data_IF_028629244736
#
_entry.id   IF_028629244736
#
_cell.length_a   1.000
_cell.length_b   1.000
_cell.length_c   1.000
_cell.angle_alpha   90.00
_cell.angle_beta   90.00
_cell.angle_gamma   90.00
#
_symmetry.space_group_name_H-M   'P 1'
#
loop_
_entity.id
_entity.type
_entity.pdbx_description
1 polymer ?
#
# COMPACT_ATOMS: atom_id res chain seq x y z
N UNK A 1 -25.55 7.20 9.96
CA UNK A 1 -24.44 7.62 8.82
C UNK A 1 -24.03 6.93 8.09
N UNK A 2 -24.13 7.14 7.09
CA UNK A 2 -23.71 6.32 6.02
C UNK A 2 -21.66 6.82 6.09
N UNK A 3 -21.31 5.13 6.26
CA UNK A 3 -19.67 5.38 6.38
C UNK A 3 -18.93 5.50 5.30
N UNK A 4 -17.56 5.96 5.16
CA UNK A 4 -16.47 6.36 4.70
C UNK A 4 -17.10 5.20 3.14
N UNK A 5 -17.21 5.89 2.14
CA UNK A 5 -17.41 5.22 1.13
C UNK A 5 -15.78 5.01 0.33
N UNK A 6 -15.25 3.37 0.17
CA UNK A 6 -14.25 3.03 -0.46
C UNK A 6 -14.23 3.54 -1.48
N UNK A 7 -13.34 4.54 -2.36
CA UNK A 7 -13.39 5.32 -3.01
C UNK A 7 -12.57 4.49 -4.06
N UNK A 8 -12.82 4.52 -5.35
CA UNK A 8 -12.27 3.98 -6.48
C UNK A 8 -11.98 5.13 -7.06
N UNK A 9 -10.49 5.51 -7.34
CA UNK A 9 -9.74 6.81 -7.91
C UNK A 9 -10.13 6.78 -9.78
N UNK A 10 -11.03 8.23 -9.50
CA UNK A 10 -11.16 8.96 -10.78
C UNK A 10 -10.36 9.68 -11.50
N UNK A 11 -10.05 9.66 -12.58
CA UNK A 11 -8.67 10.89 -13.04
C UNK A 11 -7.76 10.23 -14.48
N UNK A 12 -7.03 11.15 -15.12
CA UNK A 12 -6.47 10.57 -16.12
C UNK A 12 -4.91 9.55 -15.99
N UNK A 13 -5.35 8.43 -16.08
CA UNK A 13 -4.48 7.44 -16.41
C UNK A 13 -3.31 7.45 -16.74
N UNK A 14 -3.31 8.87 -17.49
CA UNK A 14 -2.46 8.93 -18.39
C UNK A 14 -0.70 9.53 -17.91
N UNK A 15 -0.62 10.04 -16.56
CA UNK A 15 0.04 10.80 -15.69
C UNK A 15 0.92 9.35 -15.36
N UNK A 16 0.22 9.20 -14.20
CA UNK A 16 0.58 8.11 -13.04
C UNK A 16 -0.15 6.65 -13.20
N UNK A 17 0.74 5.46 -13.69
CA UNK A 17 0.28 3.78 -13.74
C UNK A 17 0.66 3.71 -12.58
N UNK A 18 0.06 2.04 -11.79
CA UNK A 18 0.01 1.59 -10.76
C UNK A 18 1.77 1.08 -10.92
N UNK A 19 2.60 1.10 -11.41
CA UNK A 19 3.95 1.00 -11.15
C UNK A 19 4.62 2.22 -10.46
N UNK A 20 3.76 3.39 -10.47
CA UNK A 20 4.67 4.29 -9.64
C UNK A 20 4.44 4.07 -8.19
N UNK A 21 3.27 3.34 -7.72
CA UNK A 21 3.36 2.95 -5.96
C UNK A 21 4.63 2.18 -5.54
N UNK A 22 5.43 1.51 -6.33
CA UNK A 22 6.27 0.80 -6.04
C UNK A 22 7.74 1.72 -5.31
N UNK A 23 7.41 3.03 -5.80
CA UNK A 23 8.49 4.00 -5.63
C UNK A 23 7.97 3.89 -3.55
N UNK A 24 6.98 4.19 -3.26
CA UNK A 24 6.73 4.00 -1.81
C UNK A 24 6.77 2.26 -1.57
N UNK A 25 6.22 1.56 -1.73
CA UNK A 25 6.28 0.09 -1.27
C UNK A 25 7.70 -0.75 -0.97
N UNK A 26 8.81 -0.44 -2.19
CA UNK A 26 10.26 -0.71 -1.85
C UNK A 26 10.71 -0.27 -0.53
N UNK A 27 10.63 1.10 -0.32
CA UNK A 27 11.21 1.57 1.37
C UNK A 27 10.46 1.19 2.34
N UNK A 28 9.41 0.23 2.27
CA UNK A 28 8.24 -0.41 3.55
C UNK A 28 8.92 -1.31 3.53
N UNK A 29 8.97 -2.11 2.67
CA UNK A 29 9.78 -3.92 3.21
C UNK A 29 11.42 -3.69 2.19
N UNK A 30 12.32 -3.69 2.82
CA UNK A 30 13.50 -3.55 2.49
C UNK A 30 14.10 -5.38 2.47
N UNK A 31 13.51 -6.21 2.63
CA UNK A 31 13.46 -7.77 2.03
C UNK A 31 12.44 -7.76 1.14
N UNK A 32 12.21 -7.41 0.52
CA UNK A 32 11.29 -7.05 -0.92
C UNK A 32 12.48 -6.99 -1.88
N UNK A 33 12.28 -7.29 -3.16
CA UNK A 33 12.19 -6.82 -4.51
C UNK A 33 10.81 -6.88 -5.36
N UNK A 34 10.82 -5.55 -6.09
CA UNK A 34 9.94 -5.37 -7.52
C UNK A 34 10.45 -5.47 -8.77
N UNK A 35 10.34 -6.68 -9.26
CA UNK A 35 10.97 -7.15 -10.25
C UNK A 35 9.75 -6.34 -11.53
N UNK A 36 9.11 -5.32 -12.62
CA UNK A 36 8.72 -5.24 -13.31
C UNK A 36 8.91 -5.98 -14.61
N UNK A 37 7.95 -6.72 -14.99
CA UNK A 37 8.32 -7.18 -16.18
C UNK A 37 7.30 -6.57 -17.26
N UNK A 38 8.13 -5.64 -18.42
CA UNK A 38 7.80 -4.33 -19.02
C UNK A 38 8.98 -3.87 -19.77
N UNK A 39 8.64 -3.24 -20.42
CA UNK A 39 9.70 -2.12 -21.23
C UNK A 39 10.59 -1.26 -20.99
N UNK A 40 11.96 -0.97 -21.43
CA UNK A 40 12.88 0.17 -21.18
C UNK A 40 12.20 1.57 -20.81
N UNK A 41 10.51 2.00 -21.07
CA UNK A 41 10.05 2.99 -21.06
C UNK A 41 9.53 2.79 -19.37
N UNK A 42 9.27 1.62 -18.80
CA UNK A 42 8.69 1.09 -17.87
C UNK A 42 10.18 1.21 -16.75
N UNK A 43 10.93 0.93 -17.03
CA UNK A 43 12.06 0.77 -16.41
C UNK A 43 12.42 2.49 -16.09
N UNK A 44 12.35 3.40 -17.40
CA UNK A 44 13.05 4.61 -17.03
C UNK A 44 11.86 5.43 -16.26
N UNK A 45 10.56 5.67 -16.30
CA UNK A 45 9.25 6.15 -15.76
C UNK A 45 9.75 5.53 -14.30
N UNK A 46 9.89 4.24 -13.46
CA UNK A 46 10.12 4.23 -12.16
C UNK A 46 11.74 4.71 -12.02
N UNK A 47 12.97 5.01 -12.65
CA UNK A 47 14.09 5.05 -11.94
C UNK A 47 13.64 6.89 -12.19
N UNK A 48 12.87 7.60 -13.03
CA UNK A 48 12.54 8.72 -12.86
C UNK A 48 11.83 9.37 -11.63
N UNK A 49 11.24 8.55 -11.28
CA UNK A 49 10.51 8.50 -9.89
C UNK A 49 11.02 8.49 -8.87
N UNK A 50 11.87 7.69 -8.55
CA UNK A 50 12.81 7.07 -7.88
C UNK A 50 13.59 8.03 -7.44
N UNK A 51 14.76 8.91 -8.55
CA UNK A 51 15.56 9.50 -8.67
C UNK A 51 15.54 11.27 -7.63
N UNK A 52 14.48 11.03 -7.23
CA UNK A 52 13.98 12.30 -5.88
C UNK A 52 14.20 11.41 -4.92
N UNK A 53 14.54 9.92 -4.87
CA UNK A 53 14.80 9.26 -3.75
C UNK A 53 16.54 8.63 -3.74
N UNK A 54 17.13 9.22 -4.38
CA UNK A 54 18.76 9.57 -4.35
C UNK A 54 19.57 8.86 -3.27
N UNK A 55 19.11 8.91 -1.39
CA UNK A 55 19.56 7.95 -1.04
C UNK A 55 19.22 6.92 -0.26
N UNK A 56 18.34 6.45 -0.83
CA UNK A 56 17.88 4.91 -0.67
C UNK A 56 18.42 3.81 -1.78
N UNK A 57 18.91 2.74 -1.73
CA UNK A 57 18.89 1.57 -2.13
C UNK A 57 17.79 1.14 -3.13
N UNK A 58 17.42 1.15 -4.16
CA UNK A 58 16.54 0.86 -4.92
C UNK A 58 15.97 -0.62 -4.62
N UNK A 59 15.14 -1.18 -4.78
CA UNK A 59 15.04 -2.72 -4.10
C UNK A 59 13.67 -3.32 -5.68
N UNK A 60 13.83 -2.32 -6.32
CA UNK A 60 12.72 -2.53 -7.95
C UNK A 60 13.88 -2.41 -8.94
N UNK A 61 13.63 -3.58 -10.05
CA UNK A 61 13.59 -3.52 -11.35
C UNK A 61 13.03 -4.02 -12.27
N UNK A 62 13.56 -3.80 -13.78
CA UNK A 62 12.67 -4.18 -15.05
C UNK A 62 13.23 -5.57 -15.44
N UNK A 63 12.22 -6.33 -15.71
CA UNK A 63 12.82 -7.27 -16.67
C UNK A 63 12.43 -6.91 -18.06
N UNK A 64 13.06 -6.48 -18.61
CA UNK A 64 12.79 -6.16 -20.14
C UNK A 64 12.52 -7.31 -21.00
N UNK A 65 11.24 -6.73 -21.32
CA UNK A 65 10.69 -7.51 -22.85
C UNK A 65 11.05 -6.76 -24.02
N UNK A 66 11.37 -7.63 -24.77
CA UNK A 66 12.34 -7.13 -26.54
C UNK A 66 10.82 -7.06 -27.15
N UNK A 67 11.36 -6.84 -28.62
CA UNK A 67 10.43 -6.71 -29.63
C UNK A 67 10.76 -8.27 -30.28
N UNK A 68 11.39 -9.27 -29.43
CA UNK A 68 11.23 -10.28 -30.09
C UNK A 68 10.23 -11.41 -29.13
N UNK A 69 10.28 -11.06 -28.07
CA UNK A 69 9.16 -11.70 -27.13
C UNK A 69 7.84 -10.84 -27.13
N UNK A 70 7.53 -9.73 -27.43
CA UNK A 70 6.29 -8.69 -28.34
C UNK A 70 5.59 -9.47 -29.35
N UNK A 71 6.81 -9.78 -30.21
CA UNK A 71 6.46 -10.49 -31.56
C UNK A 71 6.25 -11.89 -31.42
N UNK A 72 6.36 -12.56 -30.16
CA UNK A 72 6.18 -14.16 -30.13
C UNK A 72 7.30 -15.28 -30.52
N UNK A 73 8.37 -14.32 -30.46
CA UNK A 73 9.66 -14.72 -31.36
C UNK A 73 10.57 -15.13 -30.33
N UNK A 74 10.51 -15.56 -29.21
CA UNK A 74 11.01 -15.70 -28.05
C UNK A 74 10.36 -16.49 -26.79
N UNK A 75 10.95 -16.85 -25.82
CA UNK A 75 9.63 -17.26 -25.14
C UNK A 75 9.95 -16.73 -23.55
N UNK A 76 8.92 -15.56 -23.72
CA UNK A 76 9.54 -14.43 -22.55
C UNK A 76 9.22 -15.18 -21.34
N UNK A 77 8.23 -16.37 -20.72
CA UNK A 77 8.03 -16.87 -19.54
C UNK A 77 9.96 -17.52 -19.13
N UNK A 78 10.60 -18.09 -20.53
CA UNK A 78 11.51 -18.65 -20.06
C UNK A 78 12.91 -17.72 -19.19
N UNK A 79 12.51 -16.28 -20.34
CA UNK A 79 13.33 -14.87 -19.75
C UNK A 79 13.07 -14.96 -18.53
N UNK A 80 11.91 -14.29 -18.09
CA UNK A 80 11.56 -14.11 -17.25
C UNK A 80 12.13 -14.99 -16.07
N UNK A 81 12.07 -16.21 -15.84
CA UNK A 81 12.64 -16.97 -15.09
C UNK A 81 13.89 -16.72 -14.84
N UNK A 82 15.00 -17.25 -16.05
CA UNK A 82 16.06 -16.59 -15.87
C UNK A 82 16.43 -15.53 -15.54
N UNK A 83 15.62 -14.04 -15.60
CA UNK A 83 16.29 -12.90 -14.95
C UNK A 83 16.10 -13.20 -13.56
N UNK A 84 14.68 -13.43 -12.73
CA UNK A 84 14.15 -14.13 -11.77
C UNK A 84 15.35 -14.71 -10.97
N UNK A 85 16.17 -15.85 -11.28
CA UNK A 85 17.54 -16.40 -10.58
C UNK A 85 18.31 -15.99 -10.86
N UNK A 86 18.57 -14.97 -11.61
CA UNK A 86 20.07 -14.26 -11.79
C UNK A 86 19.59 -12.86 -10.65
N UNK A 87 18.95 -12.49 -10.36
CA UNK A 87 18.68 -11.45 -9.77
C UNK A 87 18.62 -12.14 -8.07
N UNK A 88 18.15 -12.72 -8.05
CA UNK A 88 18.32 -13.60 -6.29
C UNK A 88 19.33 -14.67 -6.13
N UNK A 89 20.18 -14.57 -6.98
CA UNK A 89 21.83 -14.64 -7.00
C UNK A 89 23.01 -13.85 -6.24
N UNK A 90 22.32 -12.92 -7.20
CA UNK A 90 22.92 -11.05 -7.06
C UNK A 90 22.56 -10.61 -5.39
N UNK A 91 21.39 -11.39 -4.79
CA UNK A 91 20.20 -10.32 -4.17
C UNK A 91 19.94 -11.39 -3.19
N UNK A 92 20.81 -12.40 -2.30
CA UNK A 92 20.58 -13.28 -1.62
C UNK A 92 19.19 -13.12 -0.53
N UNK A 93 19.79 -11.20 0.12
CA UNK A 93 18.59 -11.11 1.09
C UNK A 93 17.23 -11.12 0.76
N UNK A 94 16.85 -10.65 -0.77
CA UNK A 94 15.67 -10.60 -0.71
C UNK A 94 14.70 -12.20 -0.51
N UNK A 95 13.61 -12.09 0.75
CA UNK A 95 12.68 -12.65 1.23
C UNK A 95 11.28 -12.83 0.10
N UNK A 96 10.83 -11.82 -0.12
CA UNK A 96 10.00 -11.38 -1.21
C UNK A 96 9.90 -10.74 -2.42
N UNK A 97 9.70 -11.98 -3.39
CA UNK A 97 10.23 -10.96 -5.00
C UNK A 97 8.56 -10.51 -5.42
N UNK A 98 8.34 -9.95 -5.67
CA UNK A 98 7.26 -9.32 -6.12
C UNK A 98 7.27 -8.94 -7.97
N UNK A 99 6.60 -9.82 -8.78
CA UNK A 99 6.78 -9.83 -9.86
C UNK A 99 5.37 -8.67 -10.24
N UNK A 100 6.12 -7.64 -10.79
CA UNK A 100 5.03 -6.56 -11.41
C UNK A 100 4.64 -6.22 -12.67
N UNK A 101 3.33 -6.54 -12.92
CA UNK A 101 2.41 -6.51 -14.26
C UNK A 101 2.92 -5.46 -14.55
N UNK A 102 3.08 -4.79 -16.46
CA UNK A 102 3.16 -3.95 -16.87
C UNK A 102 2.24 -4.06 -18.01
N UNK A 103 2.15 -2.71 -18.59
CA UNK A 103 0.99 -2.57 -20.06
C UNK A 103 1.98 -3.62 -21.26
N UNK A 104 2.87 -3.74 -21.57
CA UNK A 104 3.74 -4.58 -22.43
C UNK A 104 2.98 -6.28 -22.14
N UNK A 105 3.52 -6.38 -20.75
CA UNK A 105 3.31 -8.11 -20.35
C UNK A 105 1.69 -8.09 -20.53
N UNK A 106 0.84 -7.25 -20.01
CA UNK A 106 -0.57 -7.20 -20.27
C UNK A 106 -0.98 -7.72 -21.84
N UNK A 107 -0.76 -6.67 -22.66
CA UNK A 107 -0.83 -7.14 -24.04
C UNK A 107 -0.37 -8.43 -24.90
N UNK A 108 0.42 -8.62 -24.45
CA UNK A 108 1.15 -10.31 -24.97
C UNK A 108 0.45 -11.81 -24.10
N UNK A 109 -0.77 -11.18 -22.84
CA UNK A 109 -0.96 -11.93 -22.07
C UNK A 109 0.06 -12.95 -21.43
N UNK A 110 1.09 -12.39 -20.67
CA UNK A 110 1.93 -13.09 -19.95
C UNK A 110 1.42 -13.55 -18.85
N UNK A 111 1.12 -14.92 -18.23
CA UNK A 111 0.71 -15.31 -17.31
C UNK A 111 1.26 -15.27 -15.93
N UNK A 112 2.16 -14.05 -15.56
CA UNK A 112 2.67 -13.72 -14.15
C UNK A 112 2.20 -14.44 -13.05
N UNK A 113 0.80 -15.12 -12.72
CA UNK A 113 0.74 -16.21 -12.00
C UNK A 113 1.39 -16.98 -11.86
N UNK A 114 1.43 -18.13 -13.17
CA UNK A 114 1.56 -19.22 -13.22
C UNK A 114 3.21 -19.07 -13.67
N UNK A 115 3.87 -18.26 -13.47
CA UNK A 115 5.40 -17.55 -13.29
C UNK A 115 5.91 -17.59 -11.60
N UNK A 116 5.16 -17.43 -10.91
CA UNK A 116 4.91 -16.87 -9.82
C UNK A 116 5.16 -18.37 -9.37
N UNK A 117 3.90 -19.28 -9.60
CA UNK A 117 3.79 -20.47 -9.10
C UNK A 117 5.02 -21.59 -9.77
N UNK A 118 5.52 -21.13 -10.80
CA UNK A 118 6.77 -21.91 -10.99
C UNK A 118 7.95 -21.71 -10.25
N UNK A 119 8.12 -20.53 -9.53
CA UNK A 119 9.56 -20.10 -9.18
C UNK A 119 9.22 -20.32 -7.12
N UNK A 120 8.20 -19.98 -6.67
CA UNK A 120 7.57 -20.61 -5.48
C UNK A 120 7.64 -22.33 -5.37
N UNK A 121 7.52 -23.24 -6.02
CA UNK A 121 8.33 -24.50 -6.65
C UNK A 121 9.83 -24.46 -6.43
N UNK A 122 10.12 -23.94 -7.45
CA UNK A 122 11.51 -24.16 -7.76
C UNK A 122 12.55 -23.68 -6.78
N UNK A 123 11.82 -22.41 -5.84
CA UNK A 123 12.51 -21.70 -4.48
C UNK A 123 11.98 -22.55 -3.01
N UNK A 124 11.42 -23.36 -2.87
CA UNK A 124 11.22 -23.99 -2.02
C UNK A 124 11.16 -23.12 -0.86
N UNK A 125 10.36 -21.90 -1.17
CA UNK A 125 10.04 -21.31 0.52
C UNK A 125 11.76 -20.23 0.94
N UNK A 126 12.45 -20.38 0.53
CA UNK A 126 13.40 -19.52 0.58
C UNK A 126 13.25 -18.01 0.27
N UNK A 127 12.15 -17.97 -0.76
CA UNK A 127 12.04 -16.53 -1.18
C UNK A 127 10.68 -17.08 -1.45
N UNK A 128 9.25 -16.04 -0.97
CA UNK A 128 8.15 -16.05 -1.52
C UNK A 128 8.04 -14.95 -3.11
N UNK A 129 7.65 -15.87 -4.25
CA UNK A 129 7.36 -15.23 -5.38
C UNK A 129 5.92 -14.86 -5.04
N UNK A 130 5.47 -13.36 -5.37
CA UNK A 130 3.73 -12.79 -5.30
C UNK A 130 4.00 -11.90 -6.64
N UNK A 131 2.53 -12.22 -7.43
CA UNK A 131 2.47 -11.45 -8.82
C UNK A 131 1.38 -10.35 -8.19
N UNK A 132 1.00 -9.29 -9.05
CA UNK A 132 0.40 -8.24 -9.21
C UNK A 132 0.52 -7.37 -10.28
N UNK A 133 -1.10 -6.76 -10.81
CA UNK A 133 -0.32 -5.35 -11.91
C UNK A 133 -0.49 -4.19 -11.47
N UNK A 134 0.45 -3.81 -12.52
CA UNK A 134 0.73 -2.54 -11.92
C UNK A 134 0.43 -1.85 -13.30
N UNK A 135 0.00 -2.01 -14.57
CA UNK A 135 -0.40 -1.67 -15.39
C UNK A 135 -0.90 -0.35 -16.02
N UNK A 136 -0.63 0.75 -16.69
CA UNK A 136 -1.38 1.56 -17.14
C UNK A 136 -2.74 1.46 -17.79
N UNK A 137 -2.71 0.21 -18.47
CA UNK A 137 -4.24 -0.19 -18.62
C UNK A 137 -5.20 -0.53 -17.85
N UNK A 138 -4.69 -1.04 -17.13
CA UNK A 138 -5.73 -1.65 -15.82
C UNK A 138 -5.53 -0.90 -14.47
N UNK A 139 -4.47 -0.27 -14.40
CA UNK A 139 -4.83 0.28 -12.88
C UNK A 139 -3.96 1.99 -12.64
N UNK A 140 -4.78 2.34 -12.02
CA UNK A 140 -4.03 3.40 -11.32
C UNK A 140 -3.19 3.53 -10.33
N UNK A 141 -2.32 4.69 -9.88
CA UNK A 141 -1.47 4.52 -8.68
C UNK A 141 -1.79 4.43 -7.61
N UNK A 142 -2.87 4.49 -7.41
CA UNK A 142 -3.22 4.08 -5.83
C UNK A 142 -4.08 2.46 -6.11
N UNK A 143 -4.23 2.42 -7.04
CA UNK A 143 -5.00 0.70 -7.70
C UNK A 143 -3.56 -0.02 -7.40
N UNK A 144 -2.65 0.66 -8.08
CA UNK A 144 -0.51 -0.27 -7.91
C UNK A 144 -0.66 -0.38 -6.10
N UNK A 145 -0.81 -0.12 -5.13
CA UNK A 145 -0.61 -0.28 -3.73
C UNK A 145 -1.78 -1.39 -3.69
N UNK A 146 -3.19 -1.17 -3.94
CA UNK A 146 -4.10 -1.48 -3.48
C UNK A 146 -3.75 -3.45 -4.31
N UNK A 147 -3.70 -3.56 -5.47
CA UNK A 147 -3.24 -4.62 -6.11
C UNK A 147 -1.78 -5.11 -5.24
N UNK A 148 -0.68 -4.68 -4.82
CA UNK A 148 0.32 -5.06 -3.94
C UNK A 148 0.14 -5.39 -2.78
N UNK A 149 -0.62 -4.83 -1.89
CA UNK A 149 -1.21 -5.33 -0.75
C UNK A 149 -2.31 -6.54 -0.65
N UNK A 150 -3.47 -6.65 -1.79
CA UNK A 150 -4.19 -7.63 -1.85
C UNK A 150 -3.72 -8.50 -2.39
N UNK A 151 -2.18 -9.12 -3.10
CA UNK A 151 -1.65 -9.69 -3.36
C UNK A 151 -0.83 -10.47 -2.13
N UNK A 152 -0.58 -9.78 -1.01
CA UNK A 152 -0.10 -10.15 0.54
C UNK A 152 -1.67 -10.89 1.01
N UNK A 153 -3.08 -10.67 1.13
CA UNK A 153 -3.54 -11.02 2.13
C UNK A 153 -3.68 -12.26 1.93
N UNK A 154 -3.69 -13.16 0.96
CA UNK A 154 -3.79 -14.38 0.68
C UNK A 154 -2.62 -15.29 1.79
N UNK A 155 -1.79 -14.78 1.66
CA UNK A 155 -0.42 -15.16 2.29
C UNK A 155 -0.51 -14.83 3.93
N UNK A 156 -1.36 -13.91 4.72
CA UNK A 156 -1.03 -13.69 5.92
C UNK A 156 -1.53 -14.96 6.52
N UNK A 157 -1.05 -15.42 7.95
CA UNK A 157 -1.74 -16.29 9.07
C UNK A 157 -2.89 -16.17 9.12
N UNK A 158 -3.53 -17.08 9.58
CA UNK A 158 -4.96 -16.96 10.64
C UNK A 158 -4.50 -16.83 12.11
N UNK A 159 -5.28 -15.76 12.91
CA UNK A 159 -5.65 -16.15 13.91
C UNK A 159 -7.25 -15.32 14.40
N UNK A 160 -7.34 -15.95 15.18
CA UNK A 160 -8.91 -15.03 15.92
C UNK A 160 -8.43 -14.01 17.14
N UNK A 161 -7.06 -13.87 17.61
CA UNK A 161 -7.24 -13.06 18.39
C UNK A 161 -7.49 -11.47 18.10
N UNK A 162 -8.08 -10.89 19.06
CA UNK A 162 -8.10 -9.53 18.87
C UNK A 162 -7.49 -8.91 18.93
N UNK A 163 -7.30 -8.24 17.74
CA UNK A 163 -5.92 -7.16 17.15
C UNK A 163 -6.42 -6.00 16.21
N UNK A 164 -6.07 -4.54 16.13
CA UNK A 164 -5.96 -3.74 15.71
C UNK A 164 -4.84 -3.99 14.25
N UNK A 165 -5.62 -3.56 12.62
CA UNK A 165 -4.38 -3.72 12.00
C UNK A 165 -4.77 -2.34 10.99
N UNK A 166 -3.51 -1.75 10.92
CA UNK A 166 -3.54 -0.53 9.99
C UNK A 166 -2.75 -1.24 8.61
N UNK A 167 -3.54 -0.60 7.54
CA UNK A 167 -3.89 -1.16 6.21
C UNK A 167 -3.80 0.36 5.23
N UNK A 168 -2.54 0.11 4.36
CA UNK A 168 -1.83 0.79 3.76
C UNK A 168 -0.27 1.63 3.69
N UNK A 169 0.44 2.29 2.59
CA UNK A 169 1.68 2.41 3.23
C UNK A 169 1.83 3.50 4.10
N UNK A 170 2.23 3.86 5.41
CA UNK A 170 2.86 5.10 5.47
C UNK A 170 4.50 4.61 5.97
N UNK A 171 4.85 6.07 6.16
CA UNK A 171 6.34 6.65 6.56
C UNK A 171 6.41 5.72 7.84
N UNK A 172 7.94 4.85 8.52
CA UNK A 172 7.60 4.44 9.31
C UNK A 172 7.32 5.45 11.07
N UNK A 173 8.18 6.85 10.98
CA UNK A 173 7.76 7.42 12.07
C UNK A 173 6.61 7.82 12.28
N UNK A 174 5.66 7.83 11.51
CA UNK A 174 4.05 7.84 11.28
C UNK A 174 3.07 6.92 12.06
N UNK A 175 3.66 5.71 11.39
CA UNK A 175 3.09 4.53 11.88
C UNK A 175 3.32 4.24 13.54
N UNK A 176 5.14 4.08 13.78
CA UNK A 176 5.51 4.29 14.98
C UNK A 176 4.78 5.27 15.81
N UNK A 177 4.05 5.80 15.60
CA UNK A 177 3.43 7.17 16.26
C UNK A 177 2.10 7.02 16.08
N UNK A 178 1.65 6.41 15.35
CA UNK A 178 0.35 5.39 15.76
C UNK A 178 0.07 4.39 16.60
N UNK A 179 1.00 3.38 16.24
CA UNK A 179 1.33 2.40 17.10
C UNK A 179 0.51 2.84 18.72
N UNK A 180 2.34 3.58 18.69
CA UNK A 180 2.13 4.27 20.23
C UNK A 180 0.96 5.09 20.94
N UNK A 181 0.06 5.94 19.68
CA UNK A 181 -0.74 6.31 20.47
C UNK A 181 -1.95 5.34 20.69
N UNK A 182 -1.92 4.16 19.86
CA UNK A 182 -3.42 3.16 20.13
C UNK A 182 -2.76 2.04 21.20
N UNK A 183 -1.50 1.87 21.33
CA UNK A 183 -0.83 1.13 22.88
C UNK A 183 -1.23 2.80 23.83
N UNK A 184 -1.06 3.97 24.24
CA UNK A 184 -1.71 4.82 25.59
C UNK A 184 -3.30 4.82 25.17
N UNK A 185 -4.38 4.58 24.46
CA UNK A 185 -5.59 3.80 24.69
C UNK A 185 -5.61 2.69 24.85
N UNK A 186 -4.46 1.93 25.23
CA UNK A 186 -5.16 0.61 25.84
C UNK A 186 -4.78 -0.73 24.77
N UNK A 187 -4.67 -0.49 23.06
CA UNK A 187 -4.87 -1.19 22.40
C UNK A 187 -3.54 -1.71 22.32
N UNK A 188 -2.95 -2.75 22.32
CA UNK A 188 -1.52 -2.88 22.42
C UNK A 188 -0.78 -4.07 21.49
N UNK A 189 -2.04 -4.73 20.72
CA UNK A 189 -2.04 -5.46 19.60
C UNK A 189 -1.98 -5.07 18.66
N UNK A 190 -1.09 -3.97 17.74
CA UNK A 190 -1.67 -2.99 16.70
C UNK A 190 -0.34 -3.54 15.76
N UNK A 191 -0.85 -3.91 14.61
CA UNK A 191 0.23 -4.30 13.25
C UNK A 191 -0.20 -3.91 11.75
N UNK A 192 0.30 -3.70 11.14
CA UNK A 192 0.22 -3.20 9.62
C UNK A 192 0.56 -3.93 8.43
N UNK A 193 -0.16 -4.12 7.76
CA UNK A 193 -0.29 -3.75 6.44
C UNK A 193 0.04 -3.10 4.92
N UNK A 194 1.38 -2.89 4.85
CA UNK A 194 2.29 -4.03 4.46
C UNK A 194 3.10 -3.85 5.49
N UNK A 195 3.78 -4.94 5.51
CA UNK A 195 5.06 -5.00 7.35
C UNK A 195 6.23 -4.36 7.24
N UNK A 196 7.13 -4.65 8.06
CA UNK A 196 8.55 -3.74 7.50
C UNK A 196 8.89 -5.08 7.26
N UNK A 197 8.99 -6.13 7.40
CA UNK A 197 9.74 -7.23 6.74
C UNK A 197 9.06 -8.44 6.17
N UNK A 198 9.14 -8.43 5.23
CA UNK A 198 8.11 -9.04 4.36
C UNK A 198 7.66 -10.88 4.85
N UNK A 199 8.79 -11.48 5.64
CA UNK A 199 8.95 -12.28 6.36
C UNK A 199 7.44 -12.37 7.79
N UNK A 200 7.48 -11.15 8.24
CA UNK A 200 6.56 -10.86 9.51
C UNK A 200 5.37 -10.61 9.24
N UNK A 201 4.63 -11.38 8.37
CA UNK A 201 3.05 -10.80 7.58
C UNK A 201 1.96 -10.82 8.92
N UNK A 202 1.28 -10.07 9.28
CA UNK A 202 0.20 -9.88 10.25
C UNK A 202 -0.50 -10.96 10.00
N UNK A 203 -1.28 -11.61 10.94
CA UNK A 203 -1.97 -12.25 11.19
C UNK A 203 -3.30 -12.05 10.61
N UNK A 204 -4.29 -12.55 10.34
CA UNK A 204 -5.69 -12.16 10.14
C UNK A 204 -6.85 -12.65 10.27
N UNK A 205 -7.80 -12.61 10.93
CA UNK A 205 -8.97 -13.86 10.82
C UNK A 205 -10.22 -12.58 11.98
N UNK A 206 -11.39 -13.82 12.37
CA UNK A 206 -12.71 -12.77 12.84
C UNK A 206 -12.44 -11.74 14.04
N UNK A 207 -11.17 -11.79 14.60
CA UNK A 207 -10.78 -10.98 16.01
C UNK A 207 -9.57 -9.96 15.21
N UNK A 208 -10.20 -9.46 14.26
CA UNK A 208 -8.92 -8.55 13.31
C UNK A 208 -9.73 -7.36 13.01
N UNK A 209 -9.76 -6.35 14.08
CA UNK A 209 -10.13 -5.13 13.23
C UNK A 209 -9.24 -4.02 12.54
N UNK A 210 -9.49 -3.47 11.43
CA UNK A 210 -9.16 -3.14 10.12
C UNK A 210 -9.23 -1.58 10.35
N UNK A 211 -8.39 -0.56 10.34
CA UNK A 211 -8.22 0.57 9.87
C UNK A 211 -7.36 0.88 8.61
N UNK A 212 -8.32 1.27 7.42
CA UNK A 212 -7.61 1.68 6.55
C UNK A 212 -6.85 2.68 6.70
N UNK A 213 -5.74 3.45 6.22
CA UNK A 213 -4.94 4.87 6.08
C UNK A 213 -5.43 5.51 4.93
N UNK A 214 -5.95 4.98 4.19
CA UNK A 214 -6.53 6.03 3.12
C UNK A 214 -7.60 5.21 2.26
N UNK A 215 -8.47 5.96 1.40
CA UNK A 215 -9.68 5.26 0.76
C UNK A 215 -9.84 4.53 -0.54
N UNK A 216 -8.36 4.50 -0.75
CA UNK A 216 -8.47 3.11 -1.95
C UNK A 216 -7.81 2.05 -2.43
N UNK A 217 -7.68 1.49 -0.91
CA UNK A 217 -7.70 -0.09 -0.28
C UNK A 217 -8.81 -0.84 -1.05
N UNK A 218 -9.66 -0.97 -1.66
CA UNK A 218 -10.65 -1.34 -2.34
C UNK A 218 -10.55 -2.99 -1.98
N UNK A 219 -9.46 -3.79 -3.05
CA UNK A 219 -9.73 -4.78 -3.24
C UNK A 219 -9.00 -5.65 -1.90
N UNK A 220 -8.09 -4.77 -1.13
CA UNK A 220 -7.28 -5.71 -0.11
C UNK A 220 -8.35 -4.96 1.15
N UNK A 221 -9.13 -4.09 0.96
CA UNK A 221 -10.52 -4.51 2.27
C UNK A 221 -11.27 -5.54 1.86
N UNK A 222 -11.87 -5.50 0.39
CA UNK A 222 -12.75 -6.78 0.43
C UNK A 222 -12.25 -8.23 0.28
N UNK A 223 -10.99 -8.73 0.44
CA UNK A 223 -10.14 -9.79 0.66
C UNK A 223 -9.86 -10.02 2.31
N UNK A 224 -9.62 -8.83 2.96
CA UNK A 224 -9.61 -8.88 4.64
C UNK A 224 -10.83 -9.06 5.12
N UNK A 225 -11.85 -8.57 4.11
CA UNK A 225 -13.44 -9.03 4.68
C UNK A 225 -13.65 -10.49 4.39
N UNK A 226 -13.26 -10.66 3.31
CA UNK A 226 -13.12 -12.49 3.04
C UNK A 226 -12.44 -13.15 3.99
N UNK A 227 -11.26 -12.53 4.69
CA UNK A 227 -10.85 -13.52 5.99
C UNK A 227 -11.76 -13.68 6.86
N UNK A 228 -12.82 -13.23 6.95
CA UNK A 228 -13.73 -12.76 8.38
C UNK A 228 -13.05 -11.35 9.22
N UNK A 229 -12.52 -10.58 8.80
CA UNK A 229 -11.54 -9.29 9.53
C UNK A 229 -12.68 -8.04 9.52
N UNK A 230 -12.65 -7.15 9.79
CA UNK A 230 -13.84 -6.29 10.40
C UNK A 230 -12.90 -4.79 9.73
N UNK A 231 -13.74 -4.56 8.42
CA UNK A 231 -13.35 -3.30 8.21
C UNK A 231 -13.59 -1.88 8.27
N UNK A 232 -13.28 -1.48 9.43
CA UNK A 232 -14.02 -0.17 9.80
C UNK A 232 -14.64 0.77 9.10
N UNK A 233 -15.46 1.59 9.55
CA UNK A 233 -16.23 2.73 8.22
C UNK A 233 -15.33 3.54 9.55
N UNK A 234 -14.31 4.74 8.79
CA UNK A 234 -13.50 5.90 9.57
C UNK A 234 -13.25 6.44 8.67
N UNK A 235 -13.06 7.81 8.64
CA UNK A 235 -12.81 8.80 7.48
C UNK A 235 -11.07 8.48 8.09
N UNK A 236 -10.28 8.90 6.60
CA UNK A 236 -8.76 8.41 6.77
C UNK A 236 -8.20 9.44 7.53
N UNK A 237 -6.68 9.74 7.56
CA UNK A 237 -6.28 10.35 8.61
C UNK A 237 -5.55 11.44 7.75
N UNK A 238 -6.26 12.32 7.54
CA UNK A 238 -6.06 13.45 6.99
C UNK A 238 -6.47 14.47 7.84
N UNK A 239 -4.87 15.39 7.99
CA UNK A 239 -5.13 16.26 9.10
C UNK A 239 -5.67 16.03 10.66
N UNK A 240 -5.66 17.34 11.42
CA UNK A 240 -6.09 17.05 12.93
C UNK A 240 -7.60 16.23 13.08
N UNK A 241 -8.63 16.80 12.42
CA UNK A 241 -10.05 16.58 13.01
C UNK A 241 -9.71 15.02 12.16
N UNK A 242 -9.69 14.83 10.74
CA UNK A 242 -9.41 13.74 10.13
C UNK A 242 -8.94 12.27 11.18
N UNK A 243 -7.78 12.52 11.33
CA UNK A 243 -6.84 12.09 12.34
C UNK A 243 -7.39 11.40 13.65
N UNK A 244 -8.17 12.19 14.38
CA UNK A 244 -9.24 12.21 15.36
C UNK A 244 -9.74 11.09 15.38
N UNK A 245 -11.30 11.36 14.41
CA UNK A 245 -12.09 10.47 14.06
C UNK A 245 -11.65 9.36 13.70
N UNK A 246 -10.34 9.56 12.71
CA UNK A 246 -10.16 7.70 12.47
C UNK A 246 -9.05 7.02 13.40
N UNK A 247 -8.78 7.57 14.53
CA UNK A 247 -8.61 7.26 15.73
C UNK A 247 -9.32 6.60 16.89
N UNK A 248 -10.46 7.35 17.08
CA UNK A 248 -11.74 7.30 17.62
C UNK A 248 -12.40 6.26 17.35
N UNK A 249 -12.64 6.19 15.82
CA UNK A 249 -13.56 4.79 15.17
C UNK A 249 -12.61 3.54 15.78
N UNK A 250 -10.90 3.47 15.89
CA UNK A 250 -10.29 2.64 16.37
C UNK A 250 -10.97 1.96 18.40
N UNK A 251 -10.43 3.18 18.61
CA UNK A 251 -10.69 3.10 19.72
C UNK A 251 -12.10 2.92 20.32
N UNK A 252 -12.88 3.10 19.53
CA UNK A 252 -14.44 2.35 19.91
C UNK A 252 -14.66 0.97 19.76
N UNK A 253 -14.09 0.65 18.69
CA UNK A 253 -13.93 -0.94 17.95
C UNK A 253 -13.27 -2.01 19.45
N UNK A 254 -12.34 -1.29 20.33
CA UNK A 254 -12.05 -1.62 21.39
C UNK A 254 -12.55 -1.68 22.62
N UNK A 255 -13.69 -0.59 22.51
CA UNK A 255 -14.54 -0.28 23.94
C UNK A 255 -13.41 0.65 24.99
N UNK A 256 -12.72 1.42 24.41
CA UNK A 256 -12.36 2.37 24.84
C UNK A 256 -13.08 3.64 25.46
N UNK A 257 -12.97 3.70 26.61
CA UNK A 257 -14.08 4.79 27.49
C UNK A 257 -13.41 6.44 26.80
N UNK A 258 -14.70 6.96 26.22
CA UNK A 258 -14.51 8.71 25.51
C UNK A 258 -13.19 9.48 26.47
N UNK A 259 -13.48 8.99 28.05
CA UNK A 259 -12.73 10.06 28.72
C UNK A 259 -11.00 9.50 28.45
N UNK A 260 -10.74 8.53 28.36
CA UNK A 260 -9.21 8.12 28.06
C UNK A 260 -8.96 8.54 26.55
N UNK A 261 -9.75 8.48 25.67
CA UNK A 261 -9.57 9.05 24.77
C UNK A 261 -9.73 10.19 24.47
N UNK A 262 -10.12 11.67 25.20
CA UNK A 262 -9.91 12.76 25.11
C UNK A 262 -8.36 13.16 25.46
N UNK A 263 -7.91 12.00 26.75
CA UNK A 263 -6.95 12.20 27.99
C UNK A 263 -5.84 12.31 26.73
N UNK A 264 -5.93 11.41 25.97
CA UNK A 264 -4.53 11.15 24.88
C UNK A 264 -4.53 11.94 23.81
N UNK A 265 -5.88 12.08 22.90
CA UNK A 265 -6.16 12.51 21.54
C UNK A 265 -5.95 14.43 21.88
N UNK A 266 -7.11 15.41 22.88
CA UNK A 266 -6.65 16.63 23.46
C UNK A 266 -5.81 17.71 23.51
N UNK A 267 -4.64 17.09 23.90
CA UNK A 267 -3.17 17.90 23.66
C UNK A 267 -2.47 17.92 22.51
N UNK A 268 -3.20 16.55 21.84
CA UNK A 268 -2.50 17.01 20.51
C UNK A 268 -3.36 17.72 19.08
N UNK A 269 -4.63 17.54 19.56
CA UNK A 269 -5.87 18.41 18.35
C UNK A 269 -5.57 20.10 18.93
N UNK A 270 -5.09 20.34 20.48
CA UNK A 270 -4.95 21.82 20.84
C UNK A 270 -3.36 21.89 20.50
N UNK A 271 -2.56 21.34 20.22
CA UNK A 271 -0.91 21.50 19.22
C UNK A 271 -1.18 22.03 18.53
N UNK A 272 -2.48 21.12 17.20
CA UNK A 272 -2.76 21.44 15.70
C UNK A 272 -2.95 22.55 15.75
N UNK A 273 -3.90 23.15 16.49
CA UNK A 273 -4.48 23.90 16.24
C UNK A 273 -3.86 25.16 16.80
N UNK A 274 -3.14 25.41 17.43
CA UNK A 274 -2.49 26.46 17.85
C UNK A 274 -1.22 26.78 16.65
N UNK A 275 -0.62 25.60 16.38
CA UNK A 275 0.14 25.50 15.06
C UNK A 275 -0.64 26.13 13.64
N UNK A 276 -1.88 25.60 13.21
CA UNK A 276 -2.44 25.82 12.16
C UNK A 276 -3.48 27.28 12.02
N UNK A 277 -3.16 28.07 13.14
CA UNK A 277 -3.90 29.30 13.79
C UNK A 277 -3.39 30.59 12.70
N UNK A 278 -2.09 30.67 12.83
CA UNK A 278 -1.32 31.58 11.75
C UNK A 278 -2.02 31.35 9.88
N UNK A 279 -2.18 29.80 9.87
CA UNK A 279 -2.16 29.61 8.07
C UNK A 279 -3.71 29.72 8.17
N UNK A 280 -5.00 29.82 9.17
CA UNK A 280 -6.35 29.80 9.19
C UNK A 280 -6.42 31.29 8.78
N UNK A 281 -5.84 32.43 9.56
CA UNK A 281 -5.81 33.98 9.36
C UNK A 281 -5.65 33.88 8.36
N UNK A 282 -3.82 33.69 7.29
CA UNK A 282 -3.50 33.95 6.11
C UNK A 282 -4.97 33.41 4.98
N UNK A 283 -5.56 32.18 5.28
CA UNK A 283 -6.40 31.46 3.63
C UNK A 283 -7.95 31.66 4.36
N UNK A 284 -8.49 32.66 5.48
CA UNK A 284 -9.57 32.93 5.79
C UNK A 284 -10.22 33.47 4.28
N UNK A 285 -11.38 33.58 4.09
CA UNK A 285 -12.10 34.50 2.86
C UNK A 285 -11.31 33.92 1.53
N UNK A 286 -10.52 33.28 1.31
CA UNK A 286 -10.00 32.69 0.53
C UNK A 286 -10.24 31.30 -0.92
N UNK A 287 -10.65 31.56 -1.68
CA UNK A 287 -11.25 29.95 -2.28
C UNK A 287 -10.13 29.60 -2.25
N UNK A 288 -10.51 28.27 -2.06
CA UNK A 288 -9.59 27.07 -2.23
C UNK A 288 -10.31 25.91 -3.40
N UNK A 289 -9.60 25.91 -4.38
CA UNK A 289 -10.29 25.09 -5.41
C UNK A 289 -9.17 23.85 -5.84
N UNK A 290 -9.83 22.51 -5.23
CA UNK A 290 -9.25 21.02 -5.75
C UNK A 290 -9.52 20.68 -7.12
N UNK A 291 -8.36 20.42 -7.81
CA UNK A 291 -8.55 19.35 -9.01
C UNK A 291 -9.35 19.11 -9.12
N UNK A 292 -9.86 17.98 -10.05
CA UNK A 292 -10.68 16.33 -10.08
C UNK A 292 -10.16 15.75 -10.35
N UNK A 293 -8.45 15.94 -10.24
CA UNK A 293 -7.53 14.81 -9.99
C UNK A 293 -6.88 14.57 -8.84
N UNK A 294 -7.41 15.21 -8.44
CA UNK A 294 -6.59 15.57 -6.63
C UNK A 294 -7.04 14.15 -6.28
N UNK A 295 -6.27 13.17 -5.53
CA UNK A 295 -6.30 12.45 -4.45
C UNK A 295 -7.16 12.36 -3.34
N UNK A 296 -7.04 13.69 -2.74
CA UNK A 296 -7.77 14.16 -1.30
C UNK A 296 -9.07 13.88 -1.84
N UNK A 297 -9.70 13.31 -0.78
CA UNK A 297 -11.10 13.03 -0.27
C UNK A 297 -11.89 14.30 -0.27
N UNK A 298 -12.46 14.77 -0.91
CA UNK A 298 -13.45 16.02 -0.67
C UNK A 298 -14.46 16.13 0.39
N UNK A 299 -14.33 15.01 1.19
CA UNK A 299 -15.64 14.92 2.04
C UNK A 299 -14.79 15.25 3.29
N UNK A 300 -13.13 15.38 4.06
CA UNK A 300 -12.65 15.94 4.44
C UNK A 300 -12.42 17.43 4.57
N UNK A 301 -12.46 18.37 3.16
CA UNK A 301 -12.50 19.69 3.04
C UNK A 301 -13.47 20.46 3.08
N UNK A 302 -15.11 19.97 3.60
CA UNK A 302 -15.91 20.90 4.09
C UNK A 302 -15.67 21.17 5.57
N UNK A 303 -15.17 22.35 6.16
CA UNK A 303 -16.22 23.01 7.10
C UNK A 303 -14.85 23.81 7.25
#
# INVERSE_FOLDING_TARGET
MAGPTLLKESGPREVFCGLTSIVWLHRRMPDAFFLVVGSRTCAHLIQSAAGVMIFAEPRFGTAILSERDLAGLADAHEELDRVARELLQRRPEIRTLFLVGSCPSEVIKLDLARAAERLNEELQGRVRVVNYSGSGIETTFTQGEDGALAALVPLLPTSDERQLLLVGTLADAVEDRLIHLFGRLGIDRVSSLPPRQSTALPVVGPGTTVLLTQPFLTETARLLRDRGATVLTAPFPLGAEGSRRWMEAGAQAFDVAPSQVATVLDPLMERARIALEPHRQVLAGKRIFLLPESQLDGSGTSR
#
